data_IF_471351957118
#
_entry.id   IF_471351957118
#
_cell.length_a   1.000
_cell.length_b   1.000
_cell.length_c   1.000
_cell.angle_alpha   90.00
_cell.angle_beta   90.00
_cell.angle_gamma   90.00
#
_symmetry.space_group_name_H-M   'P 1'
#
loop_
_entity.id
_entity.type
_entity.pdbx_description
1 polymer ?
#
# COMPACT_ATOMS: atom_id res chain seq x y z
N UNK A 1 -27.72 -5.54 9.79
CA UNK A 1 -26.61 -4.52 10.92
C UNK A 1 -25.76 -4.89 9.98
N UNK A 2 -25.19 -3.50 9.69
CA UNK A 2 -24.34 -3.02 8.03
C UNK A 2 -23.27 -3.72 8.52
N UNK A 3 -22.29 -4.38 7.34
CA UNK A 3 -20.96 -5.10 7.78
C UNK A 3 -19.75 -4.04 7.58
N UNK A 4 -18.67 -4.77 8.77
CA UNK A 4 -18.13 -4.13 9.27
C UNK A 4 -16.96 -4.44 8.07
N UNK A 5 -15.96 -3.61 7.52
CA UNK A 5 -14.84 -4.26 6.72
C UNK A 5 -13.67 -3.85 7.41
N UNK A 6 -12.85 -4.83 7.32
CA UNK A 6 -11.10 -4.85 7.88
C UNK A 6 -10.00 -3.80 6.81
N UNK A 7 -9.71 -2.55 6.70
CA UNK A 7 -8.75 -2.13 6.05
C UNK A 7 -7.30 -1.80 6.56
N UNK A 8 -6.82 -2.62 5.91
CA UNK A 8 -5.05 -2.35 6.09
C UNK A 8 -4.43 -0.84 4.70
N UNK A 9 -4.77 0.29 5.35
CA UNK A 9 -4.03 1.47 4.04
C UNK A 9 -2.83 1.42 4.37
N UNK A 10 -1.74 0.73 3.73
CA UNK A 10 -0.73 0.97 3.40
C UNK A 10 0.09 2.35 2.95
N UNK A 11 1.45 2.03 2.83
CA UNK A 11 2.38 3.42 1.99
C UNK A 11 2.37 2.61 0.69
N UNK A 12 1.88 1.71 0.48
CA UNK A 12 2.20 1.06 -1.30
C UNK A 12 1.10 0.64 -1.95
N UNK A 13 0.68 -0.56 -0.65
CA UNK A 13 -0.24 -1.44 -1.27
C UNK A 13 -1.38 -0.91 0.24
N UNK A 14 -2.91 -1.43 -0.40
CA UNK A 14 -3.33 -1.24 0.68
C UNK A 14 -4.58 -2.69 0.78
N UNK A 15 -4.93 -3.36 1.20
CA UNK A 15 -5.48 -3.99 1.82
C UNK A 15 -7.54 -4.14 2.47
N UNK A 16 -8.29 -4.74 1.66
CA UNK A 16 -9.71 -5.05 2.33
C UNK A 16 -10.36 -6.38 2.67
N UNK A 17 -10.66 -6.58 4.02
CA UNK A 17 -11.59 -8.00 4.21
C UNK A 17 -12.37 -7.70 5.22
N UNK A 18 -12.99 -8.73 4.98
CA UNK A 18 -14.40 -8.83 5.77
C UNK A 18 -14.85 -10.42 6.48
N UNK A 19 -15.37 -10.54 7.44
CA UNK A 19 -15.57 -11.42 8.06
C UNK A 19 -16.82 -12.20 7.22
N UNK A 20 -16.79 -13.59 7.20
CA UNK A 20 -17.85 -14.10 6.27
C UNK A 20 -18.24 -15.51 7.09
N UNK A 21 -18.93 -15.37 8.12
CA UNK A 21 -19.26 -16.31 9.49
C UNK A 21 -18.01 -16.27 10.32
N UNK A 22 -16.87 -17.33 10.77
CA UNK A 22 -16.06 -17.50 11.63
C UNK A 22 -14.65 -17.11 10.72
N UNK A 23 -14.71 -17.22 8.94
CA UNK A 23 -13.91 -16.77 8.59
C UNK A 23 -13.11 -15.25 7.75
N UNK A 24 -12.06 -14.94 7.77
CA UNK A 24 -11.66 -13.60 7.70
C UNK A 24 -11.42 -14.01 5.70
N UNK A 25 -12.27 -13.35 5.03
CA UNK A 25 -12.20 -13.37 3.67
C UNK A 25 -11.13 -11.79 3.11
N UNK A 26 -10.31 -12.05 2.65
CA UNK A 26 -9.77 -10.96 1.85
C UNK A 26 -10.48 -10.43 0.64
N UNK A 27 -10.99 -9.46 -0.04
CA UNK A 27 -11.54 -9.22 -1.00
C UNK A 27 -10.74 -9.17 -2.24
N UNK A 28 -10.73 -9.48 -3.44
CA UNK A 28 -10.07 -9.19 -4.44
C UNK A 28 -10.44 -7.66 -4.98
N UNK A 29 -9.54 -7.24 -5.57
CA UNK A 29 -9.64 -5.99 -6.45
C UNK A 29 -10.42 -6.00 -7.51
N UNK A 30 -10.94 -5.31 -8.43
CA UNK A 30 -11.20 -5.35 -9.56
C UNK A 30 -10.42 -6.10 -10.59
N UNK A 31 -9.55 -6.13 -11.03
CA UNK A 31 -8.02 -6.37 -11.46
C UNK A 31 -7.63 -7.99 -10.92
N UNK A 32 -8.42 -8.43 -9.90
CA UNK A 32 -8.49 -9.79 -9.36
C UNK A 32 -7.08 -10.10 -8.48
N UNK A 33 -6.52 -9.26 -7.97
CA UNK A 33 -5.25 -8.96 -7.25
C UNK A 33 -6.17 -9.12 -5.60
N UNK A 34 -5.25 -9.09 -4.73
CA UNK A 34 -5.62 -9.36 -3.08
C UNK A 34 -4.72 -8.18 -2.53
N UNK A 35 -4.40 -7.31 -2.89
CA UNK A 35 -3.79 -5.73 -2.83
C UNK A 35 -3.95 -4.74 -3.92
N UNK A 36 -4.30 -3.77 -3.15
CA UNK A 36 -4.69 -2.55 -4.27
C UNK A 36 -3.37 -1.51 -4.22
N UNK A 37 -2.58 -1.10 -5.10
CA UNK A 37 -2.00 0.00 -5.21
C UNK A 37 -2.49 1.06 -4.48
N UNK A 38 -1.42 1.74 -3.72
CA UNK A 38 -1.90 3.00 -3.13
C UNK A 38 -1.98 4.56 -4.19
N UNK A 39 -1.95 4.50 -4.96
CA UNK A 39 -2.09 5.27 -6.06
C UNK A 39 -3.06 5.67 -6.34
N UNK A 40 -3.03 7.05 -6.53
CA UNK A 40 -4.30 8.10 -7.49
C UNK A 40 -3.68 9.11 -8.11
N UNK A 41 -4.55 8.82 -9.69
CA UNK A 41 -3.92 9.46 -10.73
C UNK A 41 -4.89 10.21 -11.07
N UNK A 42 -5.11 11.35 -11.99
CA UNK A 42 -6.25 12.35 -12.83
C UNK A 42 -5.92 11.98 -13.69
N UNK A 43 -7.12 12.02 -15.04
CA UNK A 43 -6.52 12.31 -16.42
C UNK A 43 -7.70 13.01 -16.90
N UNK A 44 -7.55 13.93 -17.75
CA UNK A 44 -8.72 14.59 -18.39
C UNK A 44 -10.31 15.10 -17.31
N UNK A 45 -9.94 15.19 -15.89
CA UNK A 45 -10.99 15.28 -14.87
C UNK A 45 -11.32 13.93 -14.34
N UNK A 46 -11.01 12.78 -14.42
CA UNK A 46 -10.87 11.64 -14.13
C UNK A 46 -9.88 10.84 -13.10
N UNK A 47 -10.95 10.59 -11.86
CA UNK A 47 -10.06 9.95 -10.94
C UNK A 47 -9.71 8.41 -11.20
N UNK A 48 -8.49 8.15 -11.43
CA UNK A 48 -8.07 6.86 -11.02
C UNK A 48 -8.01 6.26 -10.22
N UNK A 49 -7.81 5.32 -9.74
CA UNK A 49 -7.13 4.37 -8.65
C UNK A 49 -6.38 2.90 -8.66
N UNK A 50 -5.44 2.78 -7.55
CA UNK A 50 -5.20 1.51 -7.77
C UNK A 50 -4.31 1.10 -9.09
N UNK A 51 -4.58 0.00 -9.58
CA UNK A 51 -3.72 -0.64 -10.37
C UNK A 51 -3.24 0.09 -11.56
N UNK A 52 -4.79 0.75 -11.82
CA UNK A 52 -4.58 1.60 -13.09
C UNK A 52 -4.11 2.62 -13.08
N UNK A 53 -4.14 3.51 -12.11
CA UNK A 53 -3.19 4.37 -11.80
C UNK A 53 -2.27 4.02 -11.67
N UNK A 54 -1.36 3.04 -10.99
CA UNK A 54 -0.05 2.61 -11.04
C UNK A 54 0.36 2.42 -11.77
N UNK A 55 0.06 1.94 -13.31
CA UNK A 55 0.34 1.72 -14.74
C UNK A 55 1.04 3.21 -15.32
N UNK A 56 0.29 4.32 -15.04
CA UNK A 56 1.03 5.78 -15.59
C UNK A 56 1.39 6.37 -14.55
N UNK A 57 2.20 5.76 -13.37
CA UNK A 57 2.24 6.83 -12.37
C UNK A 57 3.52 7.82 -13.17
N UNK A 58 4.69 6.81 -13.90
CA UNK A 58 5.99 7.98 -14.37
C UNK A 58 5.45 8.69 -15.62
N UNK A 59 4.71 8.13 -16.11
CA UNK A 59 3.66 8.99 -17.19
C UNK A 59 3.19 10.29 -17.33
N UNK A 60 2.19 9.78 -16.34
CA UNK A 60 1.44 10.80 -15.77
C UNK A 60 1.64 11.87 -14.59
N UNK A 61 2.06 12.80 -14.94
CA UNK A 61 2.50 13.82 -13.89
C UNK A 61 1.27 14.11 -12.55
N UNK A 62 0.18 14.00 -13.28
CA UNK A 62 -1.04 14.54 -12.28
C UNK A 62 -0.78 12.61 -10.83
N UNK A 63 0.02 12.17 -10.72
CA UNK A 63 -0.11 11.13 -10.03
C UNK A 63 0.56 11.23 -8.77
N UNK A 64 0.01 10.20 -7.81
CA UNK A 64 0.82 10.69 -6.53
C UNK A 64 0.70 8.73 -5.78
N UNK A 65 1.48 8.82 -5.15
CA UNK A 65 1.96 7.66 -4.40
C UNK A 65 2.66 7.92 -2.80
N UNK A 66 2.27 6.89 -2.40
CA UNK A 66 3.13 6.96 -0.67
C UNK A 66 2.65 8.21 -0.07
N UNK A 67 1.48 8.55 -0.52
CA UNK A 67 0.55 9.70 -0.14
C UNK A 67 0.92 9.51 1.82
N UNK A 68 0.32 8.49 2.42
CA UNK A 68 0.70 8.02 3.44
C UNK A 68 1.76 8.44 4.57
N UNK A 69 2.95 8.89 3.87
CA UNK A 69 3.55 9.64 4.27
C UNK A 69 3.43 10.98 5.00
N UNK A 70 2.76 11.27 4.50
CA UNK A 70 1.94 13.03 4.79
C UNK A 70 1.18 12.78 5.85
N UNK A 71 0.36 11.83 6.06
CA UNK A 71 -0.44 11.85 6.66
C UNK A 71 -0.34 12.69 8.64
N UNK A 72 -1.52 13.71 8.74
CA UNK A 72 -0.83 14.15 9.64
C UNK A 72 -0.02 15.78 9.72
N UNK A 73 0.09 15.98 8.33
CA UNK A 73 0.98 17.20 7.96
C UNK A 73 -0.03 18.23 7.53
N UNK A 74 0.70 19.62 7.16
CA UNK A 74 -0.41 20.36 6.37
C UNK A 74 0.07 20.45 4.87
N UNK A 75 0.93 19.49 4.83
CA UNK A 75 0.99 19.53 3.26
C UNK A 75 0.00 19.18 2.12
N UNK A 76 0.08 19.62 0.90
CA UNK A 76 -0.89 19.58 0.11
C UNK A 76 -0.25 19.01 -1.19
N UNK A 77 -0.56 17.98 -1.74
CA UNK A 77 -0.14 17.39 -3.30
C UNK A 77 -1.14 17.82 -4.37
N UNK A 78 -0.88 18.75 -5.37
CA UNK A 78 -1.75 19.29 -6.50
C UNK A 78 -1.53 18.33 -7.53
N UNK A 79 -2.64 18.23 -7.75
CA UNK A 79 -3.64 17.06 -8.72
C UNK A 79 -4.45 17.75 -9.70
N UNK A 80 -3.96 17.57 -11.17
CA UNK A 80 -5.30 18.35 -12.01
C UNK A 80 -5.45 20.26 -11.82
N UNK A 81 -4.62 20.16 -11.28
CA UNK A 81 -4.93 21.57 -11.03
C UNK A 81 -5.66 22.30 -9.62
N UNK A 82 -5.98 21.02 -8.85
CA UNK A 82 -6.30 21.59 -7.54
C UNK A 82 -5.45 21.01 -6.20
N UNK A 83 -5.50 21.37 -5.18
CA UNK A 83 -4.54 20.95 -3.63
C UNK A 83 -5.63 19.95 -3.56
N UNK A 84 -5.06 18.75 -3.20
CA UNK A 84 -5.71 17.99 -1.96
C UNK A 84 -4.68 17.95 -0.80
N UNK A 85 -5.41 17.61 0.10
CA UNK A 85 -4.67 16.86 1.33
C UNK A 85 -4.06 15.54 1.51
N UNK A 86 -3.29 15.16 1.99
CA UNK A 86 -2.81 13.79 2.90
C UNK A 86 -4.74 12.49 2.77
N UNK A 87 -5.32 13.69 3.46
CA UNK A 87 -6.31 12.65 4.10
C UNK A 87 -7.64 12.12 2.81
N UNK A 88 -7.53 13.71 1.85
CA UNK A 88 -8.51 13.78 0.81
C UNK A 88 -7.96 12.62 0.18
N UNK A 89 -6.68 12.38 -0.21
CA UNK A 89 -5.80 11.67 -1.15
C UNK A 89 -6.19 10.24 -0.64
N UNK A 90 -6.10 10.02 0.67
CA UNK A 90 -6.35 9.07 0.97
C UNK A 90 -7.85 8.38 1.47
N UNK A 91 -7.99 9.02 1.30
CA UNK A 91 -10.11 8.91 1.05
C UNK A 91 -10.58 8.45 -0.25
N UNK A 92 -9.59 8.99 -1.13
CA UNK A 92 -10.35 8.41 -2.62
C UNK A 92 -9.65 6.80 -2.70
N UNK A 93 -8.69 6.19 -2.29
CA UNK A 93 -8.07 5.39 -1.60
C UNK A 93 -9.10 4.29 -1.44
N UNK A 94 -9.69 4.84 -0.01
CA UNK A 94 -10.41 4.19 0.70
C UNK A 94 -12.14 4.20 0.02
N UNK A 95 -12.56 5.59 -0.41
CA UNK A 95 -13.62 4.92 -1.32
C UNK A 95 -13.65 3.82 -2.43
N UNK A 96 -12.36 3.82 -3.48
CA UNK A 96 -12.29 2.60 -3.82
C UNK A 96 -12.54 1.22 -3.78
N UNK A 97 -11.88 1.35 -2.28
CA UNK A 97 -11.95 -0.17 -1.92
C UNK A 97 -13.35 -0.21 -1.10
N UNK A 98 -13.96 0.57 -0.78
CA UNK A 98 -15.60 0.63 -0.26
C UNK A 98 -16.20 0.16 -1.19
N UNK A 99 -16.07 0.77 -2.77
CA UNK A 99 -16.43 0.46 -3.86
C UNK A 99 -16.88 -0.86 -4.07
N UNK A 100 -15.26 -1.41 -4.51
CA UNK A 100 -15.39 -2.99 -4.68
C UNK A 100 -15.58 -4.19 -3.64
N UNK A 101 -15.57 -3.47 -2.14
CA UNK A 101 -16.25 -4.43 -1.08
C UNK A 101 -18.02 -4.60 -0.99
N UNK A 102 -18.24 -3.03 -1.50
CA UNK A 102 -19.83 -3.49 -1.87
C UNK A 102 -20.19 -4.48 -2.53
N UNK A 103 -19.81 -3.76 -4.21
CA UNK A 103 -20.06 -5.07 -4.89
C UNK A 103 -19.57 -6.49 -4.56
N UNK A 104 -18.64 -7.12 -4.14
CA UNK A 104 -18.31 -8.27 -3.58
C UNK A 104 -19.77 -8.61 -2.50
N UNK A 105 -19.94 -7.80 -1.61
CA UNK A 105 -20.96 -8.04 -0.66
C UNK A 105 -22.46 -8.29 -0.92
N UNK A 106 -22.90 -7.44 -2.09
CA UNK A 106 -23.91 -7.25 -2.79
C UNK A 106 -24.58 -6.05 -1.46
N UNK A 107 -24.16 -5.45 -1.03
CA UNK A 107 -24.90 -4.45 0.07
C UNK A 107 -24.09 -3.37 0.14
N UNK A 108 -24.56 -2.48 1.33
CA UNK A 108 -23.90 -1.26 1.64
C UNK A 108 -22.92 -1.30 2.84
N UNK A 109 -21.58 -0.86 2.48
CA UNK A 109 -21.17 -0.47 3.93
C UNK A 109 -20.45 0.26 4.23
N UNK A 110 -20.99 0.57 5.39
CA UNK A 110 -20.64 2.06 6.18
C UNK A 110 -19.47 1.71 7.58
N UNK A 111 -19.40 1.04 7.62
CA UNK A 111 -18.24 1.07 8.73
C UNK A 111 -16.69 0.39 8.73
N UNK A 112 -15.99 0.45 9.23
CA UNK A 112 -14.78 0.35 8.98
C UNK A 112 -13.64 0.36 10.05
N UNK A 113 -13.00 -1.40 10.44
CA UNK A 113 -11.66 -0.81 10.93
C UNK A 113 -10.44 -0.47 9.75
N UNK A 114 -9.82 -0.03 10.56
CA UNK A 114 -8.30 0.88 9.94
C UNK A 114 -6.56 0.44 10.45
N UNK A 115 -6.19 0.20 10.17
CA UNK A 115 -4.80 -0.24 10.78
C UNK A 115 -3.58 1.23 9.93
N UNK A 116 -2.82 1.51 11.24
CA UNK A 116 -1.95 2.57 11.60
C UNK A 116 -0.82 1.87 12.02
N UNK A 117 0.94 2.06 11.45
CA UNK A 117 1.54 1.85 11.99
C UNK A 117 1.75 2.35 13.67
N UNK A 118 2.43 1.61 14.66
CA UNK A 118 2.37 1.52 15.59
C UNK A 118 2.71 3.17 16.15
N UNK A 119 3.59 3.70 15.66
CA UNK A 119 4.45 4.94 15.63
C UNK A 119 3.61 5.99 15.44
N UNK A 120 2.82 6.09 14.44
CA UNK A 120 1.31 7.27 14.07
C UNK A 120 1.02 7.79 15.46
N UNK A 121 1.18 9.28 15.88
CA UNK A 121 0.78 10.25 16.67
C UNK A 121 -0.28 10.77 16.63
N UNK A 122 -0.55 11.09 17.54
CA UNK A 122 -2.61 11.41 17.83
C UNK A 122 -3.17 12.06 16.09
N UNK A 123 -2.30 12.78 15.46
CA UNK A 123 -2.39 13.55 14.42
C UNK A 123 -2.73 13.00 13.40
N UNK A 124 -1.63 12.14 13.03
CA UNK A 124 -1.73 10.74 12.36
C UNK A 124 -3.01 10.01 12.16
N UNK A 125 -3.03 9.83 13.59
CA UNK A 125 -4.39 8.64 13.88
C UNK A 125 -5.49 9.74 13.35
N UNK A 126 -5.86 10.70 13.81
CA UNK A 126 -6.73 11.79 13.34
C UNK A 126 -7.40 11.80 11.94
N UNK A 127 -6.32 12.30 10.93
CA UNK A 127 -5.97 12.21 10.03
C UNK A 127 -6.44 10.88 9.04
N UNK A 128 -6.24 9.64 9.28
CA UNK A 128 -6.84 8.55 8.95
C UNK A 128 -8.31 8.73 9.30
N UNK A 129 -8.67 8.53 10.37
CA UNK A 129 -10.42 8.75 10.88
C UNK A 129 -11.23 9.69 9.84
N UNK A 130 -10.07 10.86 9.75
CA UNK A 130 -10.91 11.90 8.87
C UNK A 130 -10.80 11.36 7.32
N UNK A 131 -9.93 10.39 6.60
CA UNK A 131 -9.79 10.30 5.25
C UNK A 131 -11.41 8.92 5.52
N UNK A 132 -10.79 8.06 6.34
CA UNK A 132 -12.45 7.37 6.15
C UNK A 132 -13.53 7.86 6.55
N UNK A 133 -14.15 8.86 7.34
CA UNK A 133 -15.25 10.04 7.00
C UNK A 133 -15.54 10.68 5.37
N UNK A 134 -14.29 11.42 5.24
CA UNK A 134 -14.48 11.48 3.75
C UNK A 134 -15.22 10.45 2.94
N UNK A 135 -14.48 9.51 2.82
CA UNK A 135 -14.75 8.17 1.91
C UNK A 135 -16.53 7.64 2.29
N UNK A 136 -16.89 8.27 3.59
CA UNK A 136 -17.99 8.19 3.66
C UNK A 136 -18.14 7.04 4.63
N UNK A 137 -17.31 6.31 5.48
CA UNK A 137 -16.97 4.75 6.48
C UNK A 137 -17.29 5.88 7.67
N UNK A 138 -18.03 5.27 8.61
CA UNK A 138 -18.04 5.16 9.70
C UNK A 138 -16.42 4.42 10.50
N UNK A 139 -15.59 4.84 10.89
CA UNK A 139 -14.18 4.45 11.45
C UNK A 139 -14.27 3.76 12.55
N UNK A 140 -14.65 2.58 13.06
CA UNK A 140 -15.19 2.25 14.53
C UNK A 140 -13.78 2.37 15.39
N UNK A 141 -12.60 1.58 14.54
CA UNK A 141 -11.70 1.45 15.20
C UNK A 141 -10.54 1.80 14.38
N UNK A 142 -9.42 2.27 15.18
CA UNK A 142 -8.01 2.31 14.58
C UNK A 142 -7.40 1.83 15.17
N UNK A 143 -6.33 0.58 14.48
CA UNK A 143 -5.95 -0.32 15.04
C UNK A 143 -4.17 -0.27 14.43
N UNK A 144 -3.49 -0.77 15.79
CA UNK A 144 -1.63 -0.51 15.15
C UNK A 144 -1.36 -2.25 14.13
N UNK A 145 -0.84 -2.09 12.87
CA UNK A 145 -0.48 -2.39 12.34
C UNK A 145 -0.41 -4.00 12.99
N UNK A 146 1.04 -3.62 13.45
CA UNK A 146 1.86 -5.15 14.12
C UNK A 146 0.74 -5.77 15.47
N UNK A 147 0.19 -5.74 15.95
CA UNK A 147 -0.95 -5.64 16.61
C UNK A 147 -2.29 -6.25 16.06
N UNK A 148 -2.58 -5.64 14.88
CA UNK A 148 -3.43 -6.55 14.04
C UNK A 148 -2.83 -7.53 13.56
N UNK A 149 -1.56 -8.08 12.79
CA UNK A 149 -0.85 -9.05 12.90
C UNK A 149 -0.77 -10.06 13.58
N UNK A 150 -0.33 -10.20 14.81
CA UNK A 150 -0.36 -10.62 16.32
C UNK A 150 -1.74 -11.41 16.35
N UNK A 151 -2.59 -10.66 16.32
CA UNK A 151 -4.34 -10.90 16.41
C UNK A 151 -4.44 -12.25 15.39
N UNK A 152 -4.03 -11.53 14.21
CA UNK A 152 -4.48 -12.35 12.60
C UNK A 152 -3.18 -13.88 13.55
N UNK A 153 -2.41 -13.96 13.59
CA UNK A 153 -1.76 -15.36 14.03
C UNK A 153 -1.72 -15.73 14.99
N UNK A 154 -2.33 -15.16 15.91
CA UNK A 154 -2.27 -15.63 17.50
C UNK A 154 -4.14 -15.91 18.18
N UNK A 155 -5.27 -15.70 17.01
CA UNK A 155 -5.87 -15.68 17.68
C UNK A 155 -6.46 -17.11 18.21
N UNK A 156 -5.96 -18.30 18.25
CA UNK A 156 -5.89 -19.26 18.91
C UNK A 156 -5.00 -19.81 20.19
N UNK A 157 -4.05 -18.78 20.05
CA UNK A 157 -3.10 -18.70 20.93
C UNK A 157 -2.83 -17.66 22.29
N UNK A 158 -4.12 -16.93 22.33
CA UNK A 158 -4.38 -15.40 23.40
C UNK A 158 -4.37 -15.84 24.86
N UNK A 159 -4.33 -17.29 25.12
CA UNK A 159 -4.08 -17.78 26.64
C UNK A 159 -2.88 -18.35 26.95
N UNK A 160 -1.66 -18.10 25.98
CA UNK A 160 -0.46 -18.20 26.41
C UNK A 160 0.36 -17.03 26.47
N UNK A 161 0.89 -16.90 27.47
CA UNK A 161 2.05 -15.63 27.54
C UNK A 161 3.25 -16.01 26.88
N UNK A 162 3.07 -14.76 25.88
CA UNK A 162 4.32 -14.68 24.64
C UNK A 162 4.82 -13.65 24.36
N UNK A 163 6.20 -13.59 24.11
CA UNK A 163 6.52 -12.29 23.27
C UNK A 163 6.74 -12.38 21.90
N UNK A 164 5.78 -11.52 21.34
CA UNK A 164 5.88 -11.63 19.35
C UNK A 164 7.00 -10.66 18.98
N UNK A 165 7.87 -10.71 18.26
CA UNK A 165 8.49 -10.28 17.26
C UNK A 165 7.88 -10.17 15.88
N UNK A 166 6.83 -9.31 15.51
CA UNK A 166 6.82 -8.90 14.16
C UNK A 166 7.78 -8.03 13.45
N UNK A 167 7.95 -8.65 12.14
CA UNK A 167 8.92 -7.58 11.10
C UNK A 167 8.07 -7.68 9.86
N UNK A 168 7.71 -6.21 10.05
CA UNK A 168 7.02 -6.16 8.41
C UNK A 168 7.64 -5.23 7.34
N UNK A 169 8.18 -5.57 6.43
CA UNK A 169 9.20 -5.15 5.06
C UNK A 169 7.70 -4.68 4.31
N UNK A 170 7.87 -3.74 4.73
CA UNK A 170 6.52 -3.38 3.40
C UNK A 170 6.73 -2.75 1.52
N UNK A 171 6.29 -2.61 0.91
CA UNK A 171 6.83 -1.77 -0.40
C UNK A 171 7.83 -0.45 -0.01
N UNK A 172 7.14 0.48 0.73
CA UNK A 172 8.13 1.83 1.08
C UNK A 172 8.68 1.68 2.65
N UNK A 173 7.92 0.97 3.59
CA UNK A 173 8.54 1.12 4.86
C UNK A 173 8.68 0.14 5.50
N UNK A 174 9.65 0.07 6.52
CA UNK A 174 10.02 -1.29 7.36
C UNK A 174 10.11 -0.49 8.32
N UNK A 175 9.09 -1.79 9.31
CA UNK A 175 8.92 -1.86 10.68
C UNK A 175 9.01 -2.61 11.58
N UNK A 176 9.68 -2.76 12.87
CA UNK A 176 10.17 -4.24 13.77
C UNK A 176 9.14 -3.85 15.09
N UNK A 177 8.31 -4.15 15.57
CA UNK A 177 8.00 -4.25 16.15
C UNK A 177 8.03 -5.27 17.81
N UNK A 178 7.86 -5.16 18.91
CA UNK A 178 8.12 -6.33 20.10
C UNK A 178 6.52 -6.19 20.73
N UNK A 179 5.57 -7.41 20.76
CA UNK A 179 4.90 -7.38 21.99
C UNK A 179 4.63 -8.04 22.62
N UNK A 180 4.16 -7.90 23.55
CA UNK A 180 3.85 -8.84 24.80
C UNK A 180 2.12 -9.15 24.60
N UNK A 181 1.80 -10.22 24.72
CA UNK A 181 0.40 -11.40 24.68
C UNK A 181 0.49 -11.92 25.83
N UNK A 182 -0.42 -11.08 26.59
CA UNK A 182 -0.55 -11.86 28.01
C UNK A 182 -2.30 -11.62 28.42
N UNK A 183 -2.96 -12.34 29.11
CA UNK A 183 -4.15 -12.04 29.35
C UNK A 183 -5.37 -11.29 28.63
N UNK A 184 -5.08 -11.84 27.40
CA UNK A 184 -5.90 -11.56 26.27
C UNK A 184 -6.19 -10.14 25.68
N UNK A 185 -4.48 -9.44 26.35
CA UNK A 185 -4.11 -7.93 26.04
C UNK A 185 -2.97 -8.37 24.93
N UNK A 186 -2.76 -7.18 24.10
CA UNK A 186 -1.91 -6.72 23.53
C UNK A 186 -0.96 -5.63 23.40
N UNK A 187 0.35 -5.61 23.92
CA UNK A 187 1.16 -4.25 24.20
C UNK A 187 1.87 -4.33 23.24
N UNK A 188 2.44 -3.47 22.53
CA UNK A 188 3.73 -3.24 22.54
C UNK A 188 4.55 -2.49 22.72
N UNK A 189 5.60 -3.48 23.40
CA UNK A 189 6.92 -2.97 23.99
C UNK A 189 7.62 -1.99 23.74
N UNK A 190 8.46 -2.43 22.56
CA UNK A 190 8.89 -1.61 21.31
C UNK A 190 8.93 -1.41 20.09
N UNK A 191 9.00 -0.43 19.00
CA UNK A 191 8.97 -0.01 17.63
C UNK A 191 10.09 0.15 17.41
N UNK A 192 10.99 -0.34 16.17
CA UNK A 192 11.83 0.79 15.64
C UNK A 192 11.44 0.07 13.73
N UNK A 193 12.20 0.52 12.90
CA UNK A 193 12.47 0.81 11.49
C UNK A 193 12.52 2.02 10.83
N UNK A 194 12.55 1.95 9.31
CA UNK A 194 12.96 2.82 8.48
C UNK A 194 11.50 3.45 7.56
N UNK A 195 10.88 4.30 8.04
CA UNK A 195 9.94 4.97 6.78
C UNK A 195 10.62 5.30 5.01
N UNK A 196 11.26 4.56 4.82
CA UNK A 196 12.11 5.11 3.55
C UNK A 196 13.00 3.62 3.05
N UNK A 197 12.25 2.46 3.63
CA UNK A 197 13.19 1.28 3.03
C UNK A 197 12.22 -0.07 3.10
N UNK A 198 11.94 -0.80 2.03
CA UNK A 198 10.94 -1.49 1.01
C UNK A 198 11.38 -2.05 0.37
N UNK A 199 10.53 -2.81 -0.18
CA UNK A 199 10.59 -3.62 -1.56
C UNK A 199 10.82 -2.78 -2.31
N UNK A 200 10.53 -0.93 -2.72
CA UNK A 200 10.85 -0.49 -4.14
C UNK A 200 12.09 -0.12 -3.94
N UNK A 201 12.71 0.04 -3.19
CA UNK A 201 14.19 0.46 -3.03
C UNK A 201 14.55 -0.84 -3.34
N UNK A 202 14.39 -1.82 -3.18
CA UNK A 202 14.95 -3.05 -3.64
C UNK A 202 14.48 -3.34 -5.54
N UNK A 203 13.36 -2.90 -5.97
CA UNK A 203 13.35 -2.49 -7.45
C UNK A 203 14.03 -1.49 -7.95
N UNK A 204 13.91 -0.41 -7.38
CA UNK A 204 15.03 0.41 -7.92
C UNK A 204 16.83 0.43 -8.14
N UNK A 205 16.99 -0.65 -7.24
CA UNK A 205 18.64 -0.97 -7.17
C UNK A 205 18.33 -2.08 -8.89
N UNK A 206 16.87 -2.34 -9.43
CA UNK A 206 17.46 -3.66 -10.34
C UNK A 206 17.26 -2.60 -11.55
N UNK A 207 16.23 -1.11 -11.10
CA UNK A 207 15.97 -0.75 -12.27
C UNK A 207 17.58 0.07 -12.76
N UNK A 208 18.25 0.64 -11.82
CA UNK A 208 19.58 1.20 -11.91
C UNK A 208 20.71 0.32 -12.62
N UNK A 209 20.55 -1.00 -11.80
CA UNK A 209 21.30 -1.93 -12.87
C UNK A 209 21.23 -1.71 -14.05
N UNK A 210 19.66 -2.26 -14.30
CA UNK A 210 19.36 -2.50 -16.28
C UNK A 210 19.74 -1.37 -17.18
N UNK A 211 19.41 0.28 -16.39
CA UNK A 211 19.58 1.21 -17.01
C UNK A 211 21.04 1.57 -17.55
N UNK A 212 21.86 0.96 -16.02
CA UNK A 212 23.44 0.92 -16.47
C UNK A 212 24.02 0.54 -17.33
N UNK A 213 24.11 -0.79 -17.61
CA UNK A 213 23.83 -1.88 -18.04
C UNK A 213 23.72 -1.55 -19.82
N UNK A 214 22.58 -0.94 -19.65
CA UNK A 214 21.71 -0.47 -21.33
C UNK A 214 22.66 0.79 -21.71
N UNK A 215 22.75 1.42 -20.80
CA UNK A 215 23.83 3.07 -21.42
C UNK A 215 25.40 2.85 -21.53
N UNK A 216 26.09 1.45 -20.85
CA UNK A 216 26.97 0.92 -21.08
C UNK A 216 26.99 0.82 -22.77
N UNK A 217 26.25 0.13 -23.20
CA UNK A 217 26.05 -0.93 -24.75
C UNK A 217 25.51 -0.13 -25.31
N UNK A 218 24.17 0.66 -25.55
CA UNK A 218 24.36 1.82 -26.48
C UNK A 218 24.36 2.81 -26.30
N UNK A 219 24.95 3.46 -25.24
CA UNK A 219 25.01 5.12 -25.18
C UNK A 219 24.26 5.93 -24.50
N UNK A 220 22.91 5.03 -24.52
CA UNK A 220 21.31 5.84 -23.84
C UNK A 220 20.90 5.88 -22.68
N UNK A 221 20.79 6.93 -21.61
CA UNK A 221 20.41 6.91 -20.25
C UNK A 221 18.74 6.69 -20.44
N UNK A 222 18.19 5.52 -20.53
CA UNK A 222 17.12 4.56 -19.82
C UNK A 222 16.34 5.52 -18.73
N UNK A 223 16.82 6.17 -18.34
CA UNK A 223 16.34 7.03 -16.35
C UNK A 223 15.63 8.34 -17.53
N UNK A 224 15.88 8.96 -18.46
CA UNK A 224 15.61 10.03 -19.02
C UNK A 224 14.37 9.80 -20.25
N UNK A 225 13.96 8.55 -20.28
CA UNK A 225 12.50 7.86 -21.08
C UNK A 225 11.63 7.96 -20.11
N UNK A 226 10.65 8.46 -19.71
CA UNK A 226 9.49 7.87 -18.89
C UNK A 226 9.20 7.01 -19.16
N UNK A 227 8.53 6.22 -20.65
CA UNK A 227 8.10 4.96 -20.81
C UNK A 227 8.63 3.57 -20.21
N UNK A 228 10.27 4.25 -20.51
CA UNK A 228 11.46 3.23 -20.65
C UNK A 228 10.97 2.63 -18.99
N UNK A 229 11.53 3.95 -18.30
CA UNK A 229 11.62 3.66 -16.66
C UNK A 229 9.98 3.13 -15.94
N UNK A 230 8.82 4.17 -16.72
CA UNK A 230 7.83 3.08 -15.99
C UNK A 230 7.61 1.12 -16.46
N UNK A 231 8.24 0.96 -17.83
CA UNK A 231 8.49 -0.69 -17.78
C UNK A 231 9.58 -1.11 -17.09
N UNK A 232 10.77 -0.65 -16.84
CA UNK A 232 11.80 -1.40 -16.07
C UNK A 232 11.12 -1.55 -14.90
N UNK A 233 10.72 -0.38 -14.06
CA UNK A 233 10.15 -0.81 -13.28
C UNK A 233 9.20 -1.46 -12.64
N UNK A 234 8.38 -1.55 -13.45
CA UNK A 234 7.01 -3.15 -13.81
C UNK A 234 8.02 -4.39 -13.90
N UNK A 235 8.82 -4.47 -14.07
CA UNK A 235 9.96 -5.56 -15.24
C UNK A 235 10.77 -5.73 -13.79
N UNK A 236 11.28 -5.03 -13.16
CA UNK A 236 11.80 -4.97 -11.96
C UNK A 236 11.26 -5.14 -10.73
N UNK A 237 9.76 -5.28 -10.53
CA UNK A 237 9.05 -5.71 -9.43
C UNK A 237 8.74 -6.93 -9.61
N UNK A 238 8.39 -7.56 -10.76
CA UNK A 238 8.39 -8.48 -11.17
C UNK A 238 9.11 -9.82 -11.59
N UNK A 239 10.56 -9.47 -11.26
CA UNK A 239 11.60 -10.10 -11.24
C UNK A 239 11.89 -10.04 -9.40
N UNK A 240 11.86 -9.26 -8.61
CA UNK A 240 12.36 -9.47 -7.36
C UNK A 240 10.51 -10.08 -6.93
N UNK A 241 9.78 -10.24 -7.34
CA UNK A 241 9.04 -11.49 -6.83
C UNK A 241 9.07 -12.61 -7.23
N UNK A 242 9.50 -12.83 -8.69
CA UNK A 242 9.62 -14.36 -9.19
C UNK A 242 10.75 -14.80 -8.54
N UNK A 243 11.97 -14.00 -8.04
CA UNK A 243 12.98 -14.73 -7.30
C UNK A 243 12.78 -14.64 -5.92
N UNK A 244 11.78 -14.75 -5.13
CA UNK A 244 10.93 -15.15 -3.48
C UNK A 244 10.88 -16.39 -4.09
N UNK A 245 10.23 -17.55 -5.08
CA UNK A 245 9.85 -18.56 -5.45
C UNK A 245 11.13 -19.15 -6.30
N UNK A 246 11.96 -18.44 -7.27
CA UNK A 246 13.27 -19.31 -8.10
C UNK A 246 14.32 -18.66 -7.80
N UNK A 247 15.33 -19.64 -8.12
CA UNK A 247 16.65 -19.23 -8.10
C UNK A 247 17.01 -18.28 -9.41
N UNK A 248 16.38 -18.12 -10.30
CA UNK A 248 16.88 -17.13 -11.35
C UNK A 248 15.48 -16.75 -12.10
N UNK A 249 15.67 -15.72 -12.59
CA UNK A 249 14.23 -15.15 -13.64
C UNK A 249 15.28 -13.81 -14.85
N UNK A 250 13.99 -14.15 -15.79
CA UNK A 250 14.63 -13.44 -17.40
C UNK A 250 13.67 -12.42 -17.30
N UNK A 251 14.37 -11.15 -17.11
CA UNK A 251 14.19 -10.01 -17.70
C UNK A 251 14.07 -9.29 -19.12
N UNK A 252 13.37 -9.53 -20.16
CA UNK A 252 12.82 -9.28 -21.58
C UNK A 252 12.02 -8.20 -21.37
N UNK A 253 12.80 -7.10 -22.21
CA UNK A 253 12.11 -5.29 -22.50
C UNK A 253 12.76 -5.34 -24.05
N UNK A 254 11.55 -5.77 -24.81
CA UNK A 254 11.53 -5.57 -25.87
C UNK A 254 11.51 -4.05 -26.91
N UNK A 255 12.03 -3.67 -27.84
CA UNK A 255 12.02 -2.47 -27.85
C UNK A 255 12.11 -1.27 -27.08
N UNK A 256 12.77 -1.31 -26.27
CA UNK A 256 12.69 -0.17 -24.72
C UNK A 256 13.45 1.11 -24.91
N UNK A 257 14.02 1.37 -26.20
CA UNK A 257 14.45 2.36 -26.65
C UNK A 257 14.08 2.65 -28.01
N UNK A 258 13.36 3.82 -28.55
CA UNK A 258 13.70 4.11 -30.09
C UNK A 258 14.66 3.92 -30.96
N UNK A 259 15.92 3.91 -30.48
CA UNK A 259 17.18 4.35 -30.93
C UNK A 259 18.21 2.62 -30.60
N UNK A 260 17.74 1.78 -30.38
CA UNK A 260 18.28 0.88 -30.22
C UNK A 260 17.76 -0.63 -30.93
#
# INVERSE_FOLDING_TARGET
MSKIIGIDLGTTNSCVAVMEGNDVKVITNPEGNRTTPSVVSFKNGERIVGDAAKRQVFTNKDSVISIKRLMGTNEKVTLDGKAYTPQEISAMILSYMKDYAEGYLGEKVDKAVITVPAYFNDAQRQATKDAGKIAGLEVERIINEPTAAALAFGIDKVDVEQKVLVFDLGGGTFDVSILDLADGTFEVLATAGDNHLGGDDFDNIIVDWMADMFQKENGINLKNDRMALQRMKEAAEKAKKDLSAMVQTQISLPFISAGA
#
